data_IF_326766364548
#
_entry.id   IF_326766364548
#
_cell.length_a   1.000
_cell.length_b   1.000
_cell.length_c   1.000
_cell.angle_alpha   90.00
_cell.angle_beta   90.00
_cell.angle_gamma   90.00
#
_symmetry.space_group_name_H-M   'P 1'
#
loop_
_entity.id
_entity.type
_entity.pdbx_description
1 polymer ?
#
# COMPACT_ATOMS: atom_id res chain seq x y z
N UNK A 1 13.41 8.85 -24.47
CA UNK A 1 12.51 7.70 -23.43
C UNK A 1 13.44 7.18 -22.10
N UNK A 2 14.08 5.97 -22.37
CA UNK A 2 15.04 5.50 -21.48
C UNK A 2 15.26 6.31 -20.55
N UNK A 3 15.77 7.64 -20.51
CA UNK A 3 16.57 8.72 -19.77
C UNK A 3 15.06 9.17 -18.93
N UNK A 4 13.75 9.69 -19.87
CA UNK A 4 13.15 9.99 -18.46
C UNK A 4 12.58 8.88 -17.61
N UNK A 5 12.80 7.65 -18.22
CA UNK A 5 11.96 6.53 -17.04
C UNK A 5 12.80 6.60 -15.85
N UNK A 6 14.44 6.51 -16.27
CA UNK A 6 14.97 6.91 -15.22
C UNK A 6 14.86 7.61 -14.41
N UNK A 7 14.56 9.12 -14.80
CA UNK A 7 14.30 10.76 -14.16
C UNK A 7 13.42 10.27 -12.85
N UNK A 8 12.51 9.62 -13.74
CA UNK A 8 10.77 9.30 -13.11
C UNK A 8 11.46 8.68 -11.74
N UNK A 9 12.04 7.20 -11.96
CA UNK A 9 12.27 6.21 -10.74
C UNK A 9 13.41 6.45 -10.07
N UNK A 10 14.18 7.94 -10.22
CA UNK A 10 15.15 8.56 -9.04
C UNK A 10 14.38 8.47 -7.83
N UNK A 11 12.85 10.00 -7.99
CA UNK A 11 12.34 10.24 -7.23
C UNK A 11 11.57 8.53 -5.71
N UNK A 12 12.16 8.85 -4.41
CA UNK A 12 11.58 8.11 -4.08
C UNK A 12 10.08 8.78 -3.79
N UNK A 13 9.14 7.56 -3.33
CA UNK A 13 7.49 7.83 -3.73
C UNK A 13 7.27 7.22 -2.50
N UNK A 14 6.11 7.59 -2.28
CA UNK A 14 5.10 6.63 -0.99
C UNK A 14 4.04 6.00 -1.92
N UNK A 15 3.96 4.30 -1.52
CA UNK A 15 3.44 3.53 -2.14
C UNK A 15 2.14 4.06 -1.23
N UNK A 16 1.22 4.44 -1.73
CA UNK A 16 -0.36 4.71 -1.33
C UNK A 16 -1.19 3.51 -0.99
N UNK A 17 -1.49 2.53 -2.42
CA UNK A 17 -2.40 1.25 -2.36
C UNK A 17 -1.86 0.11 -3.80
N UNK A 18 -1.99 -0.75 -3.92
CA UNK A 18 -1.57 -1.93 -4.36
C UNK A 18 -2.05 -3.25 -5.01
N UNK A 19 -1.68 -3.41 -5.80
CA UNK A 19 -2.17 -5.09 -6.24
C UNK A 19 -0.80 -5.84 -6.57
N UNK A 20 0.46 -5.78 -5.96
CA UNK A 20 1.81 -6.33 -6.92
C UNK A 20 2.18 -7.96 -6.90
N UNK A 21 1.41 -8.56 -6.13
CA UNK A 21 1.52 -9.76 -5.93
C UNK A 21 0.30 -10.50 -5.76
N UNK A 22 -1.08 -9.84 -6.37
CA UNK A 22 -2.47 -10.63 -7.20
C UNK A 22 -2.44 -9.50 -8.09
N UNK A 23 -2.49 -9.85 -9.61
CA UNK A 23 -3.94 -8.99 -9.93
C UNK A 23 -4.98 -9.02 -9.59
N UNK A 24 -5.58 -7.73 -9.48
CA UNK A 24 -7.10 -7.67 -8.96
C UNK A 24 -8.33 -7.07 -10.03
N UNK A 25 -9.49 -7.40 -10.02
CA UNK A 25 -10.08 -6.89 -10.76
C UNK A 25 -10.69 -5.70 -10.47
N UNK A 26 -10.12 -4.89 -11.57
CA UNK A 26 -11.04 -3.44 -11.87
C UNK A 26 -12.51 -3.08 -11.98
N UNK A 27 -13.30 -3.15 -10.77
CA UNK A 27 -14.67 -2.90 -10.81
C UNK A 27 -15.32 -1.87 -12.13
N UNK A 28 -14.81 -0.86 -12.10
CA UNK A 28 -14.96 0.49 -12.66
C UNK A 28 -14.22 0.28 -14.26
N UNK A 29 -13.69 -0.88 -14.72
CA UNK A 29 -13.43 -1.30 -16.15
C UNK A 29 -14.42 -2.31 -16.23
N UNK A 30 -14.60 -3.27 -15.29
CA UNK A 30 -15.18 -4.39 -15.70
C UNK A 30 -16.77 -3.93 -16.22
N UNK A 31 -17.20 -3.13 -15.49
CA UNK A 31 -18.58 -1.99 -15.49
C UNK A 31 -18.42 -2.17 -16.86
N UNK A 32 -17.45 -1.29 -17.79
CA UNK A 32 -17.61 -1.18 -19.07
C UNK A 32 -17.18 -2.06 -20.28
N UNK A 33 -17.04 -2.94 -19.23
CA UNK A 33 -16.24 -4.07 -19.97
C UNK A 33 -16.04 -5.26 -19.62
N UNK A 34 -17.15 -6.27 -19.75
CA UNK A 34 -16.84 -7.35 -18.52
C UNK A 34 -15.95 -8.44 -18.81
N UNK A 35 -15.38 -8.28 -20.09
CA UNK A 35 -14.59 -9.25 -20.91
C UNK A 35 -12.53 -8.77 -19.83
N UNK A 36 -12.93 -7.28 -19.48
CA UNK A 36 -11.82 -6.55 -18.55
C UNK A 36 -10.79 -7.36 -18.22
N UNK A 37 -9.53 -7.82 -18.08
CA UNK A 37 -8.38 -8.84 -17.59
C UNK A 37 -7.98 -8.14 -16.08
N UNK A 38 -8.37 -8.84 -14.85
CA UNK A 38 -7.59 -8.46 -13.52
C UNK A 38 -5.90 -7.86 -14.11
N UNK A 39 -5.76 -6.86 -13.42
CA UNK A 39 -4.39 -5.91 -13.65
C UNK A 39 -3.89 -5.82 -11.99
N UNK A 40 -2.26 -5.87 -12.24
CA UNK A 40 -1.28 -5.69 -11.52
C UNK A 40 -1.47 -4.00 -11.15
N UNK A 41 -1.69 -3.33 -10.25
CA UNK A 41 -0.91 -1.80 -10.21
C UNK A 41 -0.91 -1.07 -8.88
N UNK A 42 -0.03 -0.18 -8.69
CA UNK A 42 0.37 0.56 -7.91
C UNK A 42 0.21 2.36 -7.73
N UNK A 43 -0.46 2.51 -7.20
CA UNK A 43 -0.66 4.14 -6.53
C UNK A 43 0.39 4.53 -6.12
N UNK A 44 1.22 5.43 -6.27
CA UNK A 44 2.32 5.83 -6.20
C UNK A 44 1.90 7.45 -5.39
N UNK A 45 2.51 8.37 -4.53
CA UNK A 45 2.67 9.62 -4.70
C UNK A 45 3.98 10.06 -4.40
N UNK A 46 4.36 10.78 -5.67
CA UNK A 46 5.54 11.24 -6.03
C UNK A 46 5.69 12.90 -5.42
N UNK A 47 6.99 13.65 -4.86
CA UNK A 47 7.36 14.38 -4.42
C UNK A 47 6.98 15.21 -5.61
N UNK A 48 6.47 16.46 -5.17
CA UNK A 48 6.61 17.32 -5.89
C UNK A 48 7.50 18.32 -7.23
N UNK A 49 8.93 17.58 -6.51
CA UNK A 49 10.43 17.92 -7.55
C UNK A 49 10.44 16.93 -9.07
N UNK A 50 9.21 15.81 -8.64
CA UNK A 50 9.26 14.87 -9.58
C UNK A 50 8.18 15.62 -10.77
N UNK A 51 7.61 16.48 -10.43
CA UNK A 51 6.03 16.71 -11.65
C UNK A 51 6.82 16.71 -12.92
N UNK A 52 7.90 17.75 -12.91
CA UNK A 52 8.12 17.89 -14.49
C UNK A 52 8.57 16.91 -14.95
N UNK A 53 9.43 15.95 -14.34
CA UNK A 53 9.69 14.57 -14.76
C UNK A 53 8.73 13.62 -15.59
N UNK A 54 7.90 13.68 -14.94
CA UNK A 54 6.51 12.83 -14.79
C UNK A 54 5.67 13.42 -16.38
N UNK A 55 5.85 14.69 -16.34
CA UNK A 55 5.03 15.55 -17.19
C UNK A 55 5.88 15.64 -18.58
N UNK A 56 7.26 15.47 -18.26
CA UNK A 56 7.84 15.22 -19.58
C UNK A 56 7.96 14.00 -20.29
N UNK A 57 7.69 12.45 -19.42
CA UNK A 57 7.48 11.74 -19.66
C UNK A 57 6.12 11.40 -20.90
N UNK A 58 5.13 12.21 -19.97
CA UNK A 58 4.18 12.12 -20.56
C UNK A 58 3.94 12.55 -22.02
N UNK A 59 4.65 14.15 -22.12
CA UNK A 59 4.64 14.85 -23.59
C UNK A 59 5.57 14.33 -24.43
N UNK A 60 6.44 13.35 -23.97
CA UNK A 60 7.91 12.81 -24.81
C UNK A 60 6.58 11.64 -25.87
N UNK A 61 5.96 10.68 -24.81
CA UNK A 61 4.54 9.24 -25.07
C UNK A 61 3.95 10.09 -25.92
N UNK A 62 3.27 11.30 -25.83
CA UNK A 62 2.11 11.86 -26.53
C UNK A 62 2.62 12.46 -28.13
N UNK A 63 3.55 13.36 -27.55
CA UNK A 63 4.57 13.70 -29.27
C UNK A 63 4.41 12.98 -30.07
N UNK A 64 5.29 11.41 -29.38
CA UNK A 64 5.53 10.37 -30.55
C UNK A 64 4.31 9.58 -31.06
N UNK A 65 3.30 9.56 -30.03
CA UNK A 65 2.07 8.86 -30.64
C UNK A 65 1.15 9.65 -31.48
N UNK A 66 0.85 11.05 -30.94
CA UNK A 66 0.03 11.73 -31.87
C UNK A 66 0.16 13.02 -32.28
N UNK A 67 1.43 13.65 -32.70
CA UNK A 67 2.89 14.64 -33.00
C UNK A 67 1.85 15.99 -31.87
N UNK A 68 1.73 15.60 -31.07
CA UNK A 68 1.51 16.79 -30.22
C UNK A 68 1.38 16.39 -28.77
N UNK A 69 1.86 17.20 -27.54
CA UNK A 69 1.52 17.44 -26.53
C UNK A 69 0.37 17.65 -25.57
N UNK A 70 -0.34 18.58 -26.49
CA UNK A 70 -1.57 19.53 -26.22
C UNK A 70 -2.69 18.33 -26.26
N UNK A 71 -3.60 19.17 -25.25
CA UNK A 71 -4.60 18.74 -25.36
C UNK A 71 -5.14 17.33 -24.76
N UNK A 72 -4.06 16.46 -24.64
CA UNK A 72 -3.91 14.87 -24.35
C UNK A 72 -4.27 14.76 -22.49
N UNK A 73 -5.28 13.82 -22.49
CA UNK A 73 -5.90 13.27 -21.07
C UNK A 73 -4.64 12.29 -20.46
N UNK A 74 -4.78 12.50 -19.31
CA UNK A 74 -3.85 11.88 -18.24
C UNK A 74 -4.12 11.83 -16.85
N UNK A 75 -3.87 10.57 -16.23
CA UNK A 75 -4.13 10.30 -15.35
C UNK A 75 -3.55 10.61 -13.71
N UNK A 76 -2.43 11.62 -13.94
CA UNK A 76 -1.34 12.21 -12.69
C UNK A 76 -2.41 12.80 -12.08
N UNK A 77 -2.77 13.56 -10.80
CA UNK A 77 -2.83 14.27 -10.28
C UNK A 77 -2.44 14.89 -8.85
N UNK A 78 -2.41 16.05 -8.77
CA UNK A 78 -1.90 16.73 -7.28
C UNK A 78 -3.01 16.07 -6.56
N UNK A 79 -2.42 15.85 -5.08
CA UNK A 79 -2.93 15.48 -4.27
C UNK A 79 -4.36 15.74 -3.35
N UNK A 80 -4.13 16.76 -3.51
CA UNK A 80 -5.17 18.21 -2.96
C UNK A 80 -6.18 18.35 -3.75
N UNK A 81 -5.96 18.12 -5.58
CA UNK A 81 -6.64 18.04 -6.48
C UNK A 81 -7.52 16.90 -7.03
N UNK A 82 -7.81 16.13 -6.11
CA UNK A 82 -8.55 14.54 -5.96
C UNK A 82 -9.69 14.94 -5.29
N UNK A 83 -10.76 14.16 -5.53
CA UNK A 83 -11.91 13.91 -5.17
C UNK A 83 -12.41 13.53 -3.74
N UNK A 84 -10.89 13.14 -3.30
CA UNK A 84 -10.72 12.33 -2.27
C UNK A 84 -9.02 11.87 -1.83
N UNK A 85 -8.64 13.09 -1.47
CA UNK A 85 -6.91 13.28 -1.17
C UNK A 85 -6.33 12.60 -0.51
N UNK A 86 -5.52 11.92 -0.59
CA UNK A 86 -4.87 10.66 0.21
C UNK A 86 -4.28 11.05 1.48
N UNK A 87 -5.16 11.06 2.18
CA UNK A 87 -4.76 11.11 4.43
C UNK A 87 -3.33 10.82 4.59
N UNK A 88 -2.64 11.61 5.18
CA UNK A 88 -0.85 11.30 5.27
C UNK A 88 0.23 11.13 4.09
N UNK A 89 -0.62 11.98 3.23
CA UNK A 89 0.48 12.36 2.06
C UNK A 89 0.41 13.76 2.10
N UNK A 90 1.56 14.86 1.82
CA UNK A 90 1.27 15.72 1.63
C UNK A 90 0.45 16.43 0.57
N UNK A 91 -0.22 17.47 0.62
CA UNK A 91 -0.92 18.37 -0.24
C UNK A 91 -0.67 18.35 -1.71
N UNK A 92 0.55 18.48 -1.96
CA UNK A 92 1.53 18.62 -3.27
C UNK A 92 2.37 17.67 -4.07
N UNK A 93 2.08 16.73 -3.57
CA UNK A 93 2.77 15.38 -3.86
C UNK A 93 1.96 15.12 -5.19
N UNK A 94 1.91 14.75 -6.14
CA UNK A 94 1.39 14.36 -7.51
C UNK A 94 1.17 12.78 -7.06
N UNK A 95 0.26 12.20 -7.37
CA UNK A 95 -0.51 10.86 -7.42
C UNK A 95 -0.77 10.11 -8.51
N UNK A 96 0.29 8.93 -9.01
CA UNK A 96 0.16 8.55 -9.94
C UNK A 96 -0.56 6.78 -9.62
N UNK A 97 -1.61 7.14 -10.45
CA UNK A 97 -1.65 5.04 -10.85
C UNK A 97 -1.38 4.36 -12.11
N UNK A 98 -0.44 3.78 -11.71
CA UNK A 98 -0.24 3.16 -12.96
C UNK A 98 -0.39 1.57 -12.79
N UNK A 99 -0.97 0.73 -13.83
CA UNK A 99 -1.78 -0.34 -13.81
C UNK A 99 -0.75 -1.12 -15.31
N UNK A 100 -0.89 -2.46 -15.22
CA UNK A 100 -0.78 -3.51 -15.83
C UNK A 100 -1.40 -4.96 -15.68
N UNK A 101 -1.55 -5.64 -16.84
CA UNK A 101 -1.57 -6.99 -17.24
C UNK A 101 -0.64 -7.83 -16.57
N UNK A 102 0.30 -7.58 -17.04
CA UNK A 102 1.57 -8.50 -16.26
C UNK A 102 2.13 -8.20 -15.04
N UNK A 103 2.55 -9.06 -14.45
CA UNK A 103 2.72 -8.72 -13.05
C UNK A 103 4.42 -8.06 -12.87
N UNK A 104 4.69 -6.93 -12.03
CA UNK A 104 5.91 -6.46 -12.45
C UNK A 104 7.01 -6.32 -11.78
N UNK A 105 8.09 -6.00 -12.00
CA UNK A 105 9.50 -6.56 -11.30
C UNK A 105 9.28 -6.08 -9.98
N UNK A 106 9.62 -6.51 -9.10
CA UNK A 106 10.31 -6.23 -7.43
C UNK A 106 11.42 -6.10 -7.08
N UNK A 107 12.27 -5.09 -7.03
CA UNK A 107 13.59 -5.35 -6.25
C UNK A 107 13.11 -5.09 -5.18
N UNK A 108 14.42 -5.73 -3.80
CA UNK A 108 14.49 -5.28 -2.79
C UNK A 108 15.42 -4.17 -2.36
N UNK A 109 16.20 -3.81 -1.50
CA UNK A 109 16.53 -2.57 -1.42
C UNK A 109 18.01 -2.90 -1.67
N UNK A 110 18.73 -3.99 -2.28
CA UNK A 110 19.85 -4.24 -2.79
C UNK A 110 20.23 -4.39 -3.80
N UNK A 111 18.60 -3.85 -4.46
CA UNK A 111 18.60 -4.16 -5.68
C UNK A 111 18.47 -5.82 -6.33
N UNK A 112 18.43 -6.30 -5.48
CA UNK A 112 17.75 -7.98 -5.82
C UNK A 112 16.41 -7.85 -6.45
N UNK A 113 16.49 -9.16 -7.23
CA UNK A 113 15.01 -9.44 -8.20
C UNK A 113 14.25 -10.34 -7.33
N UNK A 114 12.90 -9.95 -6.65
CA UNK A 114 12.49 -10.61 -5.81
C UNK A 114 11.40 -11.58 -6.85
N UNK A 115 11.56 -12.49 -7.03
CA UNK A 115 10.56 -13.65 -7.49
C UNK A 115 9.29 -13.90 -6.57
N UNK A 116 8.08 -13.89 -7.28
CA UNK A 116 6.83 -13.63 -6.65
C UNK A 116 6.73 -15.74 -6.31
N UNK A 117 7.29 -16.38 -7.27
CA UNK A 117 6.98 -17.56 -6.59
C UNK A 117 7.54 -18.37 -5.66
N UNK A 118 9.01 -18.00 -5.48
CA UNK A 118 9.24 -18.20 -3.82
C UNK A 118 8.48 -17.81 -2.93
N UNK A 119 8.15 -18.87 -1.78
CA UNK A 119 7.25 -18.17 -0.38
C UNK A 119 7.95 -17.09 0.19
N UNK A 120 9.48 -17.50 0.42
CA UNK A 120 10.72 -16.30 0.93
C UNK A 120 10.24 -15.40 0.90
N UNK A 121 10.47 -14.69 -1.04
CA UNK A 121 10.33 -13.18 -1.17
C UNK A 121 8.89 -12.78 -1.50
N UNK A 122 7.86 -13.63 -1.18
CA UNK A 122 6.56 -13.05 -1.22
C UNK A 122 6.50 -12.69 0.59
N UNK A 123 7.06 -13.19 1.79
CA UNK A 123 7.34 -12.66 3.02
C UNK A 123 7.66 -11.14 2.74
N UNK A 124 8.96 -10.83 2.29
CA UNK A 124 9.74 -10.46 1.80
C UNK A 124 8.86 -9.01 1.24
N UNK A 125 7.91 -9.29 0.07
CA UNK A 125 7.43 -8.18 -0.55
C UNK A 125 6.27 -7.77 0.42
N UNK A 126 6.07 -8.57 0.65
CA UNK A 126 4.48 -7.85 2.27
C UNK A 126 5.15 -7.22 3.10
N UNK A 127 6.37 -7.33 3.49
CA UNK A 127 6.99 -6.46 4.67
C UNK A 127 7.35 -5.48 4.10
N UNK A 128 7.77 -5.20 2.55
CA UNK A 128 8.80 -3.94 2.34
C UNK A 128 7.60 -3.18 1.76
N UNK A 129 6.62 -3.69 0.45
CA UNK A 129 5.86 -3.21 0.14
C UNK A 129 4.33 -3.03 0.60
N UNK A 130 4.43 -2.25 1.39
CA UNK A 130 3.18 -1.75 2.41
C UNK A 130 2.28 -0.44 1.89
N UNK A 131 1.08 0.01 2.54
CA UNK A 131 0.79 1.51 1.86
C UNK A 131 1.14 2.21 2.76
N UNK A 132 2.12 3.46 2.44
CA UNK A 132 3.04 4.14 3.46
C UNK A 132 4.88 3.51 3.34
N UNK A 133 5.31 2.58 2.78
CA UNK A 133 6.18 2.51 2.30
C UNK A 133 6.92 3.39 1.22
N UNK A 134 8.13 3.35 1.65
CA UNK A 134 9.17 3.89 0.02
C UNK A 134 9.35 2.93 -0.92
N UNK A 135 9.62 3.69 -1.96
CA UNK A 135 9.51 2.52 -3.27
C UNK A 135 10.25 3.67 -4.32
N UNK A 136 11.07 3.53 -5.04
CA UNK A 136 11.53 4.02 -6.14
C UNK A 136 10.53 2.96 -7.82
N UNK A 137 9.11 3.70 -8.60
CA UNK A 137 8.58 3.39 -9.05
C UNK A 137 8.80 3.26 -11.14
N UNK A 138 8.89 2.38 -11.42
CA UNK A 138 8.96 2.42 -12.60
C UNK A 138 8.15 2.42 -13.79
N UNK A 139 8.21 3.41 -14.21
CA UNK A 139 6.85 3.00 -15.39
C UNK A 139 7.27 3.10 -17.10
N UNK A 140 6.17 2.83 -17.87
CA UNK A 140 6.50 2.55 -18.97
C UNK A 140 4.87 3.04 -19.81
N UNK A 141 5.21 4.60 -20.15
CA UNK A 141 4.30 5.57 -20.57
C UNK A 141 3.73 4.25 -21.88
N UNK A 142 2.20 4.24 -21.96
CA UNK A 142 1.36 4.10 -22.96
C UNK A 142 0.39 5.16 -23.58
N UNK A 143 0.47 5.18 -25.00
CA UNK A 143 -1.11 6.08 -25.28
C UNK A 143 -2.13 5.08 -25.50
N UNK A 144 -3.03 5.83 -25.51
CA UNK A 144 -4.44 5.40 -25.86
C UNK A 144 -5.50 6.40 -26.56
N UNK A 145 -6.35 5.72 -27.54
CA UNK A 145 -7.42 6.48 -27.86
C UNK A 145 -8.91 5.86 -27.63
N UNK A 146 -9.46 6.71 -27.59
CA UNK A 146 -11.00 6.78 -27.20
C UNK A 146 -11.80 7.83 -27.69
N UNK A 147 -13.10 7.17 -28.60
CA UNK A 147 -13.89 7.75 -29.11
C UNK A 147 -14.34 9.00 -28.42
N UNK A 148 -14.68 8.76 -27.23
CA UNK A 148 -15.59 9.82 -26.57
C UNK A 148 -14.65 10.57 -25.68
N UNK A 149 -13.53 10.20 -24.76
CA UNK A 149 -12.42 10.78 -24.22
C UNK A 149 -11.19 11.75 -24.75
N UNK A 150 -11.10 11.45 -26.46
CA UNK A 150 -10.21 11.76 -27.27
C UNK A 150 -8.52 10.80 -26.71
N UNK A 151 -7.57 11.41 -27.05
CA UNK A 151 -5.95 10.50 -27.12
C UNK A 151 -5.40 11.15 -25.52
N UNK A 152 -5.28 10.27 -24.93
CA UNK A 152 -4.07 10.07 -23.82
C UNK A 152 -2.90 9.26 -23.39
N UNK A 153 -2.52 9.30 -22.54
CA UNK A 153 -1.39 8.86 -22.05
C UNK A 153 -1.81 8.25 -20.83
N UNK A 154 -1.11 6.97 -20.55
CA UNK A 154 -1.50 6.17 -19.07
C UNK A 154 0.21 5.54 -18.96
N UNK A 155 0.20 5.35 -17.60
CA UNK A 155 1.55 4.59 -17.15
C UNK A 155 1.23 2.97 -16.73
N UNK A 156 1.97 2.30 -17.55
CA UNK A 156 2.03 0.62 -17.33
C UNK A 156 2.83 1.19 -15.87
N UNK A 157 2.87 0.14 -15.29
CA UNK A 157 3.47 -0.32 -13.65
C UNK A 157 4.88 -1.53 -14.66
N UNK A 158 5.81 -1.14 -14.43
CA UNK A 158 6.57 -1.99 -15.16
C UNK A 158 7.52 -2.84 -13.47
N UNK A 159 7.96 -1.97 -12.66
CA UNK A 159 8.68 -2.25 -11.62
C UNK A 159 8.32 -1.55 -10.46
N UNK A 160 8.92 -1.63 -9.45
CA UNK A 160 8.56 -1.46 -7.80
C UNK A 160 10.26 -2.04 -7.20
N UNK A 161 11.08 -1.25 -6.89
CA UNK A 161 12.16 -1.07 -5.76
C UNK A 161 11.98 -0.50 -4.62
N UNK A 162 11.82 -1.26 -3.52
CA UNK A 162 12.09 -0.99 -2.24
C UNK A 162 12.98 -0.04 -1.68
N UNK A 163 12.71 0.95 -0.75
CA UNK A 163 13.79 1.32 -0.23
C UNK A 163 13.49 1.90 1.17
N UNK A 164 14.97 1.63 1.85
CA UNK A 164 15.08 2.03 2.95
C UNK A 164 14.89 3.20 3.81
N UNK A 165 13.74 2.46 4.88
CA UNK A 165 12.81 4.01 5.01
C UNK A 165 12.21 3.68 6.68
N UNK A 166 13.34 3.25 8.01
CA UNK A 166 13.12 3.04 8.96
C UNK A 166 11.70 4.19 9.89
N UNK A 167 11.69 5.41 9.25
CA UNK A 167 10.61 5.59 9.98
C UNK A 167 8.97 5.22 8.72
N UNK A 168 8.95 5.18 8.07
CA UNK A 168 7.88 4.42 7.13
C UNK A 168 6.86 4.02 7.85
N UNK A 169 5.43 4.70 8.13
CA UNK A 169 4.64 4.47 8.85
C UNK A 169 3.09 3.80 7.85
N UNK A 170 2.55 3.14 8.17
CA UNK A 170 1.56 2.64 7.67
C UNK A 170 0.34 3.38 7.13
N UNK A 171 0.15 3.42 6.23
CA UNK A 171 -1.86 4.55 5.86
C UNK A 171 -2.66 3.85 5.81
N UNK A 172 -3.42 4.69 6.90
CA UNK A 172 -4.85 4.06 6.59
C UNK A 172 -5.49 4.46 5.56
N UNK A 173 -5.42 3.09 4.66
CA UNK A 173 -6.28 3.24 3.31
C UNK A 173 -7.64 2.63 3.85
N UNK A 174 -7.98 3.33 3.82
CA UNK A 174 -9.85 2.68 3.74
C UNK A 174 -10.85 3.34 4.98
N UNK A 175 -10.60 4.69 5.37
CA UNK A 175 -10.95 5.11 6.80
C UNK A 175 -11.03 4.15 7.68
N UNK A 176 -10.98 3.32 8.30
CA UNK A 176 -11.29 2.84 9.30
C UNK A 176 -10.32 3.09 10.21
N UNK A 177 -10.90 3.73 11.51
CA UNK A 177 -9.90 3.86 12.28
C UNK A 177 -9.43 2.63 12.66
N UNK A 178 -8.49 2.15 12.73
CA UNK A 178 -7.90 1.27 13.26
C UNK A 178 -7.40 1.41 14.53
N UNK A 179 -6.88 2.22 15.03
CA UNK A 179 -6.40 2.55 16.68
C UNK A 179 -7.52 2.94 17.60
N UNK A 180 -8.79 2.81 17.10
CA UNK A 180 -10.13 2.63 18.05
C UNK A 180 -10.81 0.93 17.98
N UNK A 181 -10.35 0.25 16.81
CA UNK A 181 -10.58 -0.75 17.13
C UNK A 181 -9.69 -1.25 17.68
N UNK A 182 -8.55 -1.66 17.43
CA UNK A 182 -7.19 -2.29 18.41
C UNK A 182 -7.20 -1.66 19.85
N UNK A 183 -7.62 -0.82 19.79
CA UNK A 183 -7.87 -0.15 21.48
C UNK A 183 -8.68 -1.22 22.48
N UNK A 184 -9.98 -1.75 21.76
CA UNK A 184 -10.75 -2.85 22.53
C UNK A 184 -10.48 -4.14 22.23
N UNK A 185 -9.11 -4.50 21.66
CA UNK A 185 -8.16 -5.63 21.87
C UNK A 185 -7.13 -5.71 22.65
N UNK A 186 -6.90 -4.20 22.69
CA UNK A 186 -5.43 -4.08 23.62
C UNK A 186 -5.72 -4.46 25.21
N UNK A 187 -4.45 -5.40 25.59
CA UNK A 187 -4.97 -5.55 26.90
C UNK A 187 -4.93 -4.41 27.48
N UNK A 188 -5.59 -4.16 28.83
CA UNK A 188 -5.29 -2.56 29.68
C UNK A 188 -3.89 -3.59 30.16
N UNK A 189 -3.12 -2.17 29.24
CA UNK A 189 -1.75 -2.11 29.58
C UNK A 189 -1.41 -1.86 31.05
N UNK A 190 -0.87 -3.00 32.24
CA UNK A 190 -0.08 -2.87 33.56
C UNK A 190 0.87 -1.82 33.35
N UNK A 191 0.58 -0.82 33.33
CA UNK A 191 1.27 0.50 34.04
C UNK A 191 2.64 0.68 33.23
N UNK A 192 3.01 1.21 32.36
CA UNK A 192 4.53 1.89 31.95
C UNK A 192 4.04 3.49 32.16
N UNK A 193 4.37 4.26 33.16
CA UNK A 193 4.05 5.60 33.21
C UNK A 193 4.30 6.19 31.72
N UNK A 194 3.69 6.94 31.16
CA UNK A 194 4.02 7.86 29.87
C UNK A 194 4.68 9.33 30.76
N UNK A 195 6.07 9.23 30.33
CA UNK A 195 7.09 10.63 30.65
C UNK A 195 5.95 11.76 30.86
N UNK A 196 5.95 12.37 32.36
CA UNK A 196 5.70 13.65 32.54
C UNK A 196 4.76 15.01 32.30
N UNK A 197 3.60 14.61 32.30
CA UNK A 197 3.11 15.90 32.15
C UNK A 197 1.93 16.07 34.24
N UNK A 198 2.84 17.22 34.51
CA UNK A 198 3.00 17.86 35.88
C UNK A 198 1.54 17.85 36.19
N UNK A 199 0.97 17.66 37.68
CA UNK A 199 -0.02 17.70 38.49
C UNK A 199 -0.42 16.99 39.60
N UNK A 200 0.08 17.19 40.57
CA UNK A 200 -0.49 16.29 42.13
C UNK A 200 -1.35 17.21 42.95
N UNK A 201 -1.77 16.85 44.05
CA UNK A 201 -2.19 15.84 44.71
C UNK A 201 -3.27 15.53 44.95
N UNK A 202 -3.71 14.81 45.05
CA UNK A 202 -4.51 13.44 46.28
C UNK A 202 -5.41 12.46 45.52
N UNK A 203 -5.09 11.47 47.04
CA UNK A 203 -5.94 10.31 47.57
C UNK A 203 -5.79 8.91 47.16
N UNK A 204 -5.11 8.70 48.70
CA UNK A 204 -5.19 7.39 49.56
C UNK A 204 -6.11 6.44 49.21
N UNK A 205 -4.46 5.18 48.72
CA UNK A 205 -4.83 3.58 49.98
C UNK A 205 -6.23 2.92 49.07
N UNK A 206 -6.01 2.10 48.85
CA UNK A 206 -6.19 0.30 50.04
C UNK A 206 -5.70 -1.03 48.85
N UNK A 207 -5.25 -1.55 49.88
CA UNK A 207 -4.36 -3.26 49.67
C UNK A 207 -5.67 -4.00 48.89
N UNK A 208 -5.23 -5.06 48.05
CA UNK A 208 -5.64 -6.42 48.63
C UNK A 208 -5.25 -7.38 47.10
N UNK A 209 -4.61 -8.61 47.29
CA UNK A 209 -4.23 -9.67 46.36
C UNK A 209 -5.15 -10.43 46.12
N UNK A 210 -5.43 -11.20 45.25
CA UNK A 210 -5.62 -12.89 44.99
C UNK A 210 -6.20 -13.15 43.87
N UNK A 211 -5.05 -14.37 43.58
CA UNK A 211 -5.59 -15.10 42.48
C UNK A 211 -5.71 -14.90 41.31
N UNK A 212 -4.41 -15.10 40.35
CA UNK A 212 -4.59 -15.41 39.17
C UNK A 212 -5.00 -17.02 38.64
N UNK A 213 -6.20 -16.67 37.66
CA UNK A 213 -6.44 -18.32 37.37
C UNK A 213 -6.08 -17.83 36.05
N UNK A 214 -5.00 -18.81 35.09
CA UNK A 214 -4.88 -18.82 33.51
C UNK A 214 -6.38 -19.42 32.77
N UNK A 215 -6.83 -18.70 31.72
CA UNK A 215 -7.71 -19.17 30.95
C UNK A 215 -7.44 -19.76 29.52
N UNK A 216 -6.14 -20.73 29.76
CA UNK A 216 -5.88 -21.45 29.02
C UNK A 216 -5.77 -23.27 29.90
N UNK A 217 -6.38 -23.11 30.72
CA UNK A 217 -6.35 -24.63 31.53
C UNK A 217 -7.69 -25.17 31.46
N UNK A 218 -7.92 -25.99 29.92
CA UNK A 218 -9.32 -26.94 29.88
C UNK A 218 -8.86 -27.91 30.49
N UNK A 219 -9.54 -28.27 31.59
CA UNK A 219 -9.90 -29.13 32.52
C UNK A 219 -10.29 -30.52 31.69
N UNK A 220 -9.00 -30.96 31.34
CA UNK A 220 -9.20 -32.76 30.99
C UNK A 220 -9.26 -33.58 32.10
N UNK A 221 -10.52 -34.38 32.90
CA UNK A 221 -10.80 -35.25 34.00
C UNK A 221 -12.36 -35.63 33.53
N UNK A 222 -12.56 -36.36 33.14
CA UNK A 222 -12.39 -37.80 33.51
C UNK A 222 -14.22 -38.29 34.13
N UNK A 223 -14.69 -39.07 33.19
CA UNK A 223 -15.53 -40.26 34.40
C UNK A 223 -15.31 -41.56 34.09
N UNK A 224 -15.41 -42.33 34.96
CA UNK A 224 -14.24 -43.76 34.76
C UNK A 224 -15.00 -44.79 34.51
N UNK A 225 -14.37 -45.91 34.53
CA UNK A 225 -14.97 -47.11 34.95
C UNK A 225 -16.45 -48.02 34.19
N UNK A 226 -16.12 -49.19 32.69
CA UNK A 226 -16.44 -50.12 33.02
C UNK A 226 -17.90 -50.97 32.18
N UNK A 227 -17.49 -51.10 31.50
CA UNK A 227 -18.28 -52.51 30.73
C UNK A 227 -18.13 -53.10 29.15
N UNK A 228 -17.53 -54.18 29.01
CA UNK A 228 -17.12 -54.43 27.95
C UNK A 228 -18.51 -55.86 27.75
N UNK A 229 -19.00 -55.93 26.83
CA UNK A 229 -19.90 -56.87 26.42
C UNK A 229 -20.00 -57.10 25.31
N UNK A 230 -19.08 -58.44 24.87
CA UNK A 230 -19.26 -59.64 23.67
C UNK A 230 -18.54 -59.25 22.59
N UNK A 231 -18.12 -59.96 21.73
CA UNK A 231 -18.55 -61.37 21.95
C UNK A 231 -19.67 -61.81 21.29
#
# INVERSE_FOLDING_TARGET
>A
MSDLIAKVADHVAILADNAILNAVENKLKKEKDPGAPPEFYARVCLPPAAQQDVWNLIAERATAAFGSSNNITHGVKINSAQKKPIVGIDPNFIVVRASSQFAPELYDTDGTLLDRSNPVHVKIIRAKFFPGARVRAMFSPFNWSHKLSGNGVSLNLAGLMAVDAPDAQRLAIGGVDTSGVASKFAKAGTGGVPANQTGNPGGADVQSAAQTSNPFQQNAGAAAQGANPFA
#
